data_IF_881517411318
#
_entry.id   IF_881517411318
#
_cell.length_a   1.000
_cell.length_b   1.000
_cell.length_c   1.000
_cell.angle_alpha   90.00
_cell.angle_beta   90.00
_cell.angle_gamma   90.00
#
_symmetry.space_group_name_H-M   'P 1'
#
loop_
_entity.id
_entity.type
_entity.pdbx_description
1 polymer ?
#
# COMPACT_ATOMS: atom_id res chain seq x y z
N UNK A 1 14.86 32.02 8.00
CA UNK A 1 14.03 30.98 7.10
C UNK A 1 13.80 29.83 7.76
N UNK A 2 12.94 29.43 8.97
CA UNK A 2 12.33 28.81 9.72
C UNK A 2 12.65 27.08 8.99
N UNK A 3 13.13 26.49 9.17
CA UNK A 3 13.86 24.62 8.81
C UNK A 3 12.42 24.40 9.36
N UNK A 4 11.27 24.41 8.87
CA UNK A 4 9.91 23.05 9.24
C UNK A 4 10.62 21.72 8.91
N UNK A 5 11.39 21.70 10.99
CA UNK A 5 11.80 19.74 11.07
C UNK A 5 10.56 19.33 11.11
N UNK A 6 9.87 18.71 10.27
CA UNK A 6 8.56 17.32 10.17
C UNK A 6 9.32 16.53 11.40
N UNK A 7 8.26 16.08 12.85
CA UNK A 7 8.63 15.20 13.38
C UNK A 7 8.84 13.81 13.10
N UNK A 8 10.22 13.34 13.20
CA UNK A 8 9.74 11.78 13.38
C UNK A 8 9.43 11.41 13.50
N UNK A 9 7.96 10.50 13.56
CA UNK A 9 7.27 9.69 14.37
C UNK A 9 8.14 8.26 14.28
N UNK A 10 8.46 8.11 15.41
CA UNK A 10 9.42 6.90 15.60
C UNK A 10 9.26 5.66 15.89
N UNK A 11 7.69 4.98 15.72
CA UNK A 11 7.23 4.01 15.94
C UNK A 11 6.55 3.21 15.43
N UNK A 12 6.95 3.51 13.78
CA UNK A 12 6.88 2.21 12.70
C UNK A 12 8.15 1.87 11.97
N UNK A 13 9.36 2.75 12.05
CA UNK A 13 10.55 2.16 11.49
C UNK A 13 11.37 0.89 12.05
N UNK A 14 10.84 0.03 12.57
CA UNK A 14 11.36 -1.04 13.23
C UNK A 14 11.11 -2.39 12.34
N UNK A 15 10.24 -2.60 11.99
CA UNK A 15 9.58 -3.15 10.91
C UNK A 15 10.00 -2.62 9.65
N UNK A 16 9.84 -1.65 9.25
CA UNK A 16 10.24 -1.29 7.86
C UNK A 16 11.92 -1.16 7.74
N UNK A 17 12.86 -1.65 8.62
CA UNK A 17 14.21 -1.87 7.98
C UNK A 17 14.49 -2.97 7.83
N UNK A 18 13.78 -4.21 8.26
CA UNK A 18 13.61 -5.29 8.09
C UNK A 18 13.52 -5.84 6.40
N UNK A 19 12.28 -5.83 6.52
CA UNK A 19 12.06 -6.12 4.88
C UNK A 19 12.84 -5.93 3.61
N UNK A 20 13.55 -4.30 4.13
CA UNK A 20 14.31 -3.42 3.06
C UNK A 20 15.83 -4.32 3.48
N UNK A 21 15.94 -4.76 4.37
CA UNK A 21 17.57 -5.59 4.47
C UNK A 21 16.92 -7.03 3.71
N UNK A 22 16.28 -7.27 3.40
CA UNK A 22 16.55 -8.58 2.59
C UNK A 22 16.27 -8.44 0.67
N UNK A 23 16.88 -7.44 0.78
CA UNK A 23 16.68 -6.85 -0.84
C UNK A 23 18.97 -6.92 -1.10
N UNK A 24 18.86 -7.25 -1.98
CA UNK A 24 20.41 -7.49 -2.20
C UNK A 24 20.85 -6.33 -2.65
N UNK A 25 20.94 -5.11 -2.09
CA UNK A 25 21.80 -3.92 -2.10
C UNK A 25 23.18 -3.77 -2.57
N UNK A 26 23.39 -2.64 -3.55
CA UNK A 26 24.86 -2.60 -4.19
C UNK A 26 25.49 -1.83 -2.87
N UNK A 27 26.67 -1.83 -2.90
CA UNK A 27 27.80 -0.95 -1.98
C UNK A 27 27.60 -0.04 -1.91
N UNK A 28 27.09 1.08 -3.24
CA UNK A 28 27.29 2.04 -2.68
C UNK A 28 25.49 2.74 -2.53
N UNK A 29 25.00 1.82 -2.59
CA UNK A 29 23.29 2.05 -2.68
C UNK A 29 22.49 2.11 -1.24
N UNK A 30 22.01 4.03 -1.13
CA UNK A 30 21.52 4.02 0.18
C UNK A 30 19.88 3.93 -0.29
N UNK A 31 19.05 3.93 0.99
CA UNK A 31 17.78 3.96 0.93
C UNK A 31 16.91 5.63 1.95
N UNK A 32 16.69 6.13 0.63
CA UNK A 32 16.22 7.61 1.07
C UNK A 32 14.97 7.44 1.15
N UNK A 33 14.05 6.91 0.58
CA UNK A 33 12.58 6.81 1.37
C UNK A 33 11.90 5.30 1.21
N UNK A 34 10.77 4.93 2.18
CA UNK A 34 10.11 4.12 2.12
C UNK A 34 8.62 4.46 2.37
N UNK A 35 8.06 4.25 1.34
CA UNK A 35 6.38 4.77 1.10
C UNK A 35 5.30 3.17 1.38
N UNK A 36 4.28 3.74 1.84
CA UNK A 36 3.36 2.96 1.76
C UNK A 36 2.17 3.57 2.06
N UNK A 37 1.01 2.74 1.45
CA UNK A 37 -0.68 3.27 1.58
C UNK A 37 -0.73 3.78 2.91
N UNK A 38 -1.53 4.78 2.64
CA UNK A 38 -1.65 5.76 3.40
C UNK A 38 -3.17 4.81 4.81
N UNK A 39 -3.17 4.51 5.94
CA UNK A 39 -3.25 4.11 6.72
C UNK A 39 -5.27 4.17 6.90
N UNK A 40 -5.57 5.70 6.84
CA UNK A 40 -6.75 5.76 6.46
C UNK A 40 -7.12 5.25 5.08
N UNK A 41 -6.57 4.62 4.05
CA UNK A 41 -7.45 3.95 2.91
C UNK A 41 -7.85 2.37 3.37
N UNK A 42 -7.02 1.64 4.46
CA UNK A 42 -7.64 0.53 5.05
C UNK A 42 -8.84 0.88 6.13
N UNK A 43 -8.53 2.16 6.99
CA UNK A 43 -9.14 2.44 7.84
C UNK A 43 -11.26 1.96 6.94
N UNK A 44 -11.09 2.82 6.14
CA UNK A 44 -12.75 2.95 5.31
C UNK A 44 -12.87 1.03 4.97
N UNK A 45 -12.53 0.86 4.81
CA UNK A 45 -12.19 -0.86 4.64
C UNK A 45 -12.86 -1.66 5.70
N UNK A 46 -11.98 -1.68 6.93
CA UNK A 46 -12.27 -2.44 8.24
C UNK A 46 -13.41 -1.23 8.81
N UNK A 47 -13.57 -0.37 8.29
CA UNK A 47 -15.09 0.06 8.83
C UNK A 47 -16.69 -0.64 8.06
N UNK A 48 -16.37 -0.90 6.57
CA UNK A 48 -16.95 -1.68 5.95
C UNK A 48 -17.17 -3.07 5.97
N UNK A 49 -16.24 -3.96 6.45
CA UNK A 49 -15.29 -5.15 7.04
C UNK A 49 -16.52 -5.50 8.45
N UNK A 50 -16.36 -4.06 9.53
CA UNK A 50 -17.22 -4.27 10.81
C UNK A 50 -19.16 -3.72 10.79
N UNK A 51 -19.28 -3.11 9.50
CA UNK A 51 -20.85 -3.25 9.28
C UNK A 51 -21.19 -4.48 8.44
N UNK A 52 -20.80 -4.77 7.73
CA UNK A 52 -20.31 -6.51 7.51
C UNK A 52 -21.11 -7.57 8.45
N UNK A 53 -19.85 -7.25 9.38
CA UNK A 53 -20.14 -8.47 10.15
C UNK A 53 -21.14 -8.17 11.27
N UNK A 54 -22.06 -6.93 11.16
CA UNK A 54 -23.17 -6.63 11.94
C UNK A 54 -24.26 -7.32 11.47
N UNK A 55 -24.48 -7.64 9.84
CA UNK A 55 -25.10 -8.18 9.01
C UNK A 55 -25.75 -9.39 9.35
N UNK A 56 -25.19 -10.36 9.78
CA UNK A 56 -25.90 -12.12 10.45
C UNK A 56 -26.98 -11.29 11.84
N UNK A 57 -26.55 -10.35 12.59
CA UNK A 57 -26.93 -9.90 14.16
C UNK A 57 -28.28 -9.34 13.59
N UNK A 58 -28.13 -8.55 12.56
CA UNK A 58 -29.33 -8.02 12.26
C UNK A 58 -30.21 -9.16 11.61
N UNK A 59 -29.77 -9.84 10.87
CA UNK A 59 -30.46 -10.70 9.87
C UNK A 59 -31.35 -11.47 11.25
N UNK A 60 -30.47 -11.88 12.06
CA UNK A 60 -31.12 -12.83 13.25
C UNK A 60 -32.08 -12.18 14.01
N UNK A 61 -32.10 -10.90 14.39
CA UNK A 61 -33.20 -10.10 15.12
C UNK A 61 -34.81 -9.73 13.89
N UNK A 62 -34.14 -9.95 12.90
CA UNK A 62 -35.10 -9.62 12.10
C UNK A 62 -35.87 -10.98 12.06
N UNK A 63 -35.03 -12.13 11.76
CA UNK A 63 -35.98 -13.50 11.73
C UNK A 63 -36.80 -14.15 13.12
N UNK A 64 -36.47 -13.27 14.35
CA UNK A 64 -36.48 -13.72 15.55
C UNK A 64 -37.97 -12.93 15.65
N UNK A 65 -38.51 -11.90 14.97
CA UNK A 65 -38.92 -11.00 15.60
C UNK A 65 -40.73 -11.54 14.57
N UNK A 66 -40.44 -11.27 13.29
CA UNK A 66 -40.76 -11.97 11.93
C UNK A 66 -41.96 -13.51 12.21
N UNK A 67 -40.88 -14.50 12.60
CA UNK A 67 -40.59 -15.66 12.53
C UNK A 67 -40.84 -16.71 13.54
N UNK A 68 -41.12 -16.24 14.87
CA UNK A 68 -40.45 -16.74 15.98
C UNK A 68 -40.21 -18.14 16.04
N UNK A 69 -41.13 -18.86 15.44
CA UNK A 69 -41.77 -20.55 15.68
C UNK A 69 -40.23 -21.02 14.69
N UNK A 70 -39.80 -20.20 13.61
CA UNK A 70 -38.66 -20.75 13.20
C UNK A 70 -37.16 -21.37 14.06
N UNK A 71 -37.50 -20.57 14.97
CA UNK A 71 -36.04 -21.11 15.98
C UNK A 71 -36.11 -22.42 17.12
N UNK A 72 -37.89 -22.90 17.11
CA UNK A 72 -38.15 -24.20 17.37
C UNK A 72 -37.93 -24.91 16.92
N UNK A 73 -37.19 -24.94 15.36
CA UNK A 73 -37.52 -26.07 14.61
C UNK A 73 -35.75 -26.81 14.61
N UNK A 74 -35.58 -27.21 15.52
CA UNK A 74 -34.17 -28.20 15.68
C UNK A 74 -33.06 -27.95 14.34
N UNK A 75 -33.64 -28.72 13.17
CA UNK A 75 -33.31 -28.76 11.88
C UNK A 75 -32.67 -27.51 11.26
N UNK A 76 -33.50 -26.00 11.62
CA UNK A 76 -33.47 -24.93 11.14
C UNK A 76 -31.97 -24.14 11.99
N UNK A 77 -32.16 -24.24 13.32
CA UNK A 77 -31.43 -23.85 14.15
C UNK A 77 -29.99 -24.35 13.76
N UNK A 78 -29.71 -26.00 13.15
CA UNK A 78 -28.71 -26.24 13.06
C UNK A 78 -28.00 -25.67 11.87
N UNK A 79 -29.05 -25.67 11.00
CA UNK A 79 -28.52 -24.67 9.25
C UNK A 79 -28.07 -23.13 9.66
N UNK A 80 -29.14 -22.36 10.43
CA UNK A 80 -28.90 -21.10 10.94
C UNK A 80 -27.33 -20.87 11.68
N UNK A 81 -27.06 -21.70 12.59
CA UNK A 81 -25.62 -21.83 12.96
C UNK A 81 -24.51 -21.96 12.13
N UNK A 82 -24.53 -23.15 11.54
CA UNK A 82 -23.82 -23.64 10.30
C UNK A 82 -23.48 -22.09 9.50
N UNK A 83 -24.48 -21.67 8.91
CA UNK A 83 -24.83 -21.03 7.80
C UNK A 83 -24.01 -19.64 8.25
N UNK A 84 -24.38 -19.18 9.78
CA UNK A 84 -23.57 -17.81 10.35
C UNK A 84 -22.13 -18.19 10.18
N UNK A 85 -21.53 -19.22 10.62
CA UNK A 85 -20.21 -19.89 10.39
C UNK A 85 -19.49 -19.54 9.33
N UNK A 86 -20.77 -20.49 8.73
CA UNK A 86 -19.38 -20.35 7.57
C UNK A 86 -19.23 -18.73 6.59
N UNK A 87 -20.15 -18.29 7.02
CA UNK A 87 -20.10 -16.81 6.56
C UNK A 87 -19.22 -15.80 7.10
N UNK A 88 -18.83 -16.24 8.87
CA UNK A 88 -18.33 -15.08 9.31
C UNK A 88 -16.36 -15.95 8.89
N UNK A 89 -16.12 -16.83 9.24
CA UNK A 89 -15.30 -17.52 8.26
C UNK A 89 -14.66 -17.12 6.90
N UNK A 90 -15.89 -17.22 5.86
CA UNK A 90 -15.27 -16.23 4.56
C UNK A 90 -14.92 -15.05 4.95
N UNK A 91 -15.68 -13.99 5.35
CA UNK A 91 -15.74 -12.84 5.50
C UNK A 91 -14.37 -12.37 6.47
N UNK A 92 -13.25 -13.48 7.57
CA UNK A 92 -12.88 -13.34 8.20
C UNK A 92 -11.34 -13.60 7.29
N UNK A 93 -11.60 -14.78 6.74
CA UNK A 93 -10.07 -14.94 5.48
C UNK A 93 -10.27 -14.14 4.18
N UNK A 94 -11.98 -13.53 3.75
CA UNK A 94 -11.38 -12.46 2.77
C UNK A 94 -10.54 -10.96 3.19
N UNK A 95 -10.92 -10.57 4.34
CA UNK A 95 -10.34 -9.56 5.14
C UNK A 95 -9.00 -9.50 5.52
N UNK A 96 -8.81 -10.90 5.87
CA UNK A 96 -6.99 -11.06 5.93
C UNK A 96 -6.47 -11.06 4.64
N UNK A 97 -6.86 -11.69 3.58
CA UNK A 97 -6.21 -11.55 2.49
C UNK A 97 -6.08 -9.88 2.15
N UNK A 98 -7.52 -9.24 2.05
CA UNK A 98 -6.93 -7.69 1.63
C UNK A 98 -6.09 -6.82 2.86
N UNK A 99 -6.00 -7.34 4.05
CA UNK A 99 -5.09 -6.91 4.74
C UNK A 99 -3.25 -6.99 4.61
N UNK A 100 -3.27 -8.16 4.36
CA UNK A 100 -1.82 -8.69 4.03
C UNK A 100 -1.57 -8.14 2.68
N UNK A 101 -2.58 -7.73 1.23
CA UNK A 101 -2.26 -7.23 -0.24
C UNK A 101 -1.70 -5.75 0.79
N UNK A 102 -2.33 -5.11 1.86
CA UNK A 102 -2.34 -3.93 2.05
C UNK A 102 -1.46 -3.70 2.95
N UNK A 103 -0.89 -4.49 3.91
CA UNK A 103 0.46 -4.50 4.85
C UNK A 103 1.41 -4.50 4.43
N UNK A 104 1.68 -5.96 3.24
CA UNK A 104 2.59 -5.86 2.83
C UNK A 104 3.28 -5.53 1.11
N UNK A 105 2.41 -4.64 1.13
CA UNK A 105 2.86 -3.95 -0.16
C UNK A 105 3.53 -2.42 0.45
N UNK A 106 5.16 -2.33 -0.70
CA UNK A 106 6.19 -1.41 -0.32
C UNK A 106 6.84 -0.89 -1.55
N UNK A 107 6.72 0.46 -1.48
CA UNK A 107 8.19 0.96 -2.19
C UNK A 107 8.96 1.50 -1.31
N UNK A 108 10.09 1.33 -2.12
CA UNK A 108 11.41 1.71 -1.28
C UNK A 108 12.35 2.56 -2.89
N UNK A 109 12.36 3.75 -2.17
CA UNK A 109 13.53 4.30 -3.23
C UNK A 109 14.62 4.15 -2.68
N UNK A 110 15.85 4.34 -3.66
CA UNK A 110 17.41 4.32 -2.97
C UNK A 110 18.00 5.55 -4.07
N UNK A 111 19.16 5.79 -4.01
CA UNK A 111 19.60 6.58 -4.95
C UNK A 111 19.98 6.87 -6.10
N UNK A 112 20.01 4.64 -6.37
CA UNK A 112 19.97 4.65 -7.86
C UNK A 112 18.87 3.73 -8.32
N UNK A 113 17.81 3.06 -7.80
CA UNK A 113 16.41 2.90 -8.59
C UNK A 113 15.51 2.66 -7.27
N UNK A 114 13.94 2.53 -7.98
CA UNK A 114 12.83 2.32 -7.35
C UNK A 114 12.49 1.12 -7.15
N UNK A 115 12.52 0.65 -6.25
CA UNK A 115 12.01 -1.01 -5.55
C UNK A 115 10.45 -1.03 -5.50
N UNK A 116 10.02 -1.70 -6.32
CA UNK A 116 8.45 -1.70 -5.76
C UNK A 116 8.16 -3.42 -6.01
N UNK A 117 7.09 -3.56 -4.34
CA UNK A 117 6.98 -4.54 -4.02
C UNK A 117 5.21 -4.73 -3.51
N UNK A 118 4.66 -5.58 -4.42
CA UNK A 118 3.48 -5.87 -4.79
C UNK A 118 2.98 -7.65 -4.91
N UNK A 119 2.41 -7.30 -3.40
CA UNK A 119 1.81 -8.99 -2.80
C UNK A 119 0.42 -9.34 -3.42
N UNK A 120 0.27 -10.08 -4.23
CA UNK A 120 -0.93 -10.75 -4.96
C UNK A 120 -1.87 -11.98 -4.18
N UNK A 121 -2.60 -11.59 -3.65
CA UNK A 121 -3.26 -12.72 -2.77
C UNK A 121 -1.85 -13.31 -1.48
N UNK A 122 -2.14 -14.37 -1.41
CA UNK A 122 -1.05 -14.82 -0.33
C UNK A 122 0.48 -16.04 -0.93
N UNK A 123 0.45 -16.27 -2.09
CA UNK A 123 1.69 -17.05 -2.62
C UNK A 123 2.23 -16.17 -3.68
N UNK A 124 2.08 -15.18 -4.49
CA UNK A 124 2.13 -14.15 -5.24
C UNK A 124 2.98 -13.08 -4.95
N UNK A 125 4.36 -12.83 -5.29
CA UNK A 125 4.79 -11.58 -4.76
C UNK A 125 5.85 -10.85 -6.03
N UNK A 126 5.21 -9.68 -6.49
CA UNK A 126 5.85 -9.07 -7.61
C UNK A 126 6.81 -8.38 -6.86
N UNK A 127 8.07 -8.24 -7.54
CA UNK A 127 9.13 -7.56 -7.53
C UNK A 127 9.29 -6.25 -8.35
N UNK A 128 9.31 -4.98 -8.98
CA UNK A 128 9.83 -4.64 -9.65
C UNK A 128 10.77 -3.06 -9.61
N UNK A 129 12.00 -3.74 -10.67
CA UNK A 129 12.80 -2.75 -10.37
C UNK A 129 12.69 -1.51 -11.38
N UNK A 130 12.89 -0.16 -11.38
CA UNK A 130 13.19 0.71 -12.54
C UNK A 130 14.15 2.14 -11.64
N UNK A 131 15.51 1.91 -12.59
CA UNK A 131 16.23 3.02 -12.50
C UNK A 131 15.98 4.10 -12.45
N UNK A 132 16.46 5.17 -11.43
CA UNK A 132 16.22 6.59 -11.22
C UNK A 132 16.45 7.56 -12.41
N UNK A 133 17.68 7.34 -13.45
CA UNK A 133 17.85 7.73 -14.27
C UNK A 133 16.96 7.39 -15.61
N UNK A 134 15.97 6.64 -16.06
CA UNK A 134 15.29 5.80 -16.78
C UNK A 134 13.84 6.94 -16.47
N UNK A 135 13.93 7.49 -15.34
CA UNK A 135 12.16 8.05 -15.38
C UNK A 135 12.27 9.16 -16.22
N UNK A 136 11.20 9.76 -16.74
CA UNK A 136 10.76 10.12 -17.43
C UNK A 136 9.91 11.29 -17.23
N UNK A 137 9.15 11.31 -16.36
CA UNK A 137 8.00 12.05 -15.78
C UNK A 137 7.86 11.27 -14.59
N UNK A 138 7.27 12.06 -13.56
CA UNK A 138 6.61 11.95 -12.50
C UNK A 138 5.30 12.94 -12.13
N UNK A 139 4.44 12.27 -11.93
CA UNK A 139 2.67 13.04 -12.11
C UNK A 139 2.22 12.44 -10.36
N UNK A 140 1.97 13.63 -9.97
CA UNK A 140 1.23 13.70 -8.49
C UNK A 140 -0.29 13.94 -8.50
N UNK A 141 -1.34 13.05 -8.45
CA UNK A 141 -2.23 12.76 -8.12
C UNK A 141 -3.27 12.32 -7.34
N UNK A 142 -3.99 14.10 -6.95
CA UNK A 142 -4.58 14.05 -5.66
C UNK A 142 -6.27 14.17 -5.89
N UNK A 143 -7.04 13.26 -5.90
CA UNK A 143 -8.54 13.50 -6.51
C UNK A 143 -9.74 13.01 -5.48
N UNK A 144 -10.27 14.29 -5.08
CA UNK A 144 -11.85 14.15 -4.07
C UNK A 144 -11.55 14.49 -2.48
N UNK A 145 -12.17 15.19 -1.92
CA UNK A 145 -12.64 15.88 -0.73
C UNK A 145 -11.43 15.26 0.77
N UNK A 146 -11.61 13.48 0.48
CA UNK A 146 -10.18 13.08 1.89
C UNK A 146 -8.87 12.86 1.67
N UNK A 147 -8.99 12.37 -0.19
CA UNK A 147 -7.37 12.64 -0.32
C UNK A 147 -6.57 14.17 -0.13
N UNK A 148 -7.94 15.46 -0.49
CA UNK A 148 -7.31 16.65 -0.42
C UNK A 148 -6.98 17.03 1.12
N UNK A 149 -8.08 16.69 1.86
CA UNK A 149 -7.99 17.54 3.57
C UNK A 149 -6.67 16.40 4.43
N UNK A 150 -6.65 15.06 3.48
CA UNK A 150 -5.94 14.58 4.68
C UNK A 150 -4.38 14.37 4.09
N UNK A 151 -4.21 14.97 2.72
CA UNK A 151 -2.96 15.03 2.14
C UNK A 151 -2.51 13.53 2.09
N UNK A 152 -3.15 12.48 1.16
CA UNK A 152 -2.93 11.54 0.62
C UNK A 152 -3.14 11.30 -1.15
N UNK A 153 -2.46 11.01 -1.70
CA UNK A 153 -3.08 10.63 -2.92
C UNK A 153 -2.16 9.62 -3.95
N UNK A 154 -2.15 9.43 -5.60
CA UNK A 154 -1.64 8.48 -5.80
C UNK A 154 -0.01 9.45 -6.52
N UNK A 155 1.12 8.32 -7.12
CA UNK A 155 2.16 9.20 -7.82
C UNK A 155 2.21 7.88 -8.93
N UNK A 156 2.29 8.40 -10.00
CA UNK A 156 2.38 7.70 -11.47
C UNK A 156 4.09 8.20 -11.87
N UNK A 157 4.64 7.10 -11.65
CA UNK A 157 6.28 7.25 -12.24
C UNK A 157 6.07 6.90 -13.89
N UNK A 158 6.34 7.46 -14.85
CA UNK A 158 6.73 6.85 -16.28
C UNK A 158 8.40 6.88 -16.08
N UNK A 159 8.66 5.85 -17.65
CA UNK A 159 9.55 5.57 -18.05
C UNK A 159 9.81 5.75 -19.29
N UNK A 160 10.84 5.70 -19.74
CA UNK A 160 11.40 5.78 -21.43
C UNK A 160 10.81 4.82 -22.25
N UNK A 161 10.75 3.48 -21.39
CA UNK A 161 9.83 2.12 -21.84
C UNK A 161 8.73 1.98 -21.30
N UNK A 162 8.23 1.68 -22.13
CA UNK A 162 6.45 1.46 -22.57
C UNK A 162 5.96 0.18 -21.25
N UNK A 163 6.90 -0.49 -21.09
CA UNK A 163 6.72 -1.82 -20.71
C UNK A 163 6.60 -1.88 -18.92
N UNK A 164 7.18 -0.23 -18.07
CA UNK A 164 7.75 -0.40 -16.41
C UNK A 164 6.63 1.29 -16.16
N UNK A 165 6.16 0.83 -15.58
CA UNK A 165 5.07 2.03 -14.57
C UNK A 165 5.06 1.40 -13.36
N UNK A 166 4.97 2.18 -12.37
CA UNK A 166 5.06 2.02 -11.09
C UNK A 166 4.10 3.30 -10.43
N UNK A 167 3.36 2.95 -10.14
CA UNK A 167 2.09 3.86 -9.19
C UNK A 167 2.42 3.69 -7.86
N UNK A 168 2.76 5.08 -6.89
CA UNK A 168 2.56 4.87 -5.33
C UNK A 168 1.00 4.78 -4.91
N UNK A 169 0.73 4.06 -4.67
CA UNK A 169 -1.34 3.78 -4.09
C UNK A 169 -0.96 5.04 -3.21
N UNK A 170 -1.80 5.77 -2.99
CA UNK A 170 -2.43 6.36 -1.86
C UNK A 170 -1.16 6.62 -1.01
N UNK A 171 -0.48 7.37 -1.29
CA UNK A 171 0.81 7.40 -0.21
C UNK A 171 0.61 9.39 0.39
N UNK A 172 1.21 9.22 1.67
CA UNK A 172 1.16 10.84 2.02
C UNK A 172 2.10 12.06 1.51
N UNK A 173 1.89 12.75 1.23
CA UNK A 173 2.16 14.23 1.06
C UNK A 173 2.80 13.97 -0.60
N UNK A 174 1.95 13.73 -1.32
CA UNK A 174 2.64 12.97 -3.47
C UNK A 174 3.21 14.03 -3.73
N UNK A 175 3.02 15.31 -3.39
CA UNK A 175 3.51 16.56 -4.05
C UNK A 175 4.86 16.42 -3.07
N UNK A 176 5.34 16.08 -2.47
CA UNK A 176 6.48 16.69 -1.63
C UNK A 176 7.68 14.85 -2.11
N UNK A 177 6.88 13.73 -1.94
CA UNK A 177 7.11 12.59 -2.64
C UNK A 177 7.85 12.97 -4.36
N UNK A 178 6.90 13.56 -4.93
CA UNK A 178 7.28 14.04 -6.52
C UNK A 178 8.58 14.66 -6.85
N UNK A 179 8.44 15.53 -5.51
CA UNK A 179 9.20 16.91 -5.95
C UNK A 179 11.14 15.70 -5.53
N UNK A 180 10.69 15.20 -4.25
CA UNK A 180 12.16 13.99 -4.09
C UNK A 180 12.94 13.19 -5.40
N UNK A 181 11.48 12.50 -5.89
CA UNK A 181 11.43 11.91 -6.90
C UNK A 181 12.20 12.45 -7.96
N UNK A 182 11.92 13.88 -8.33
CA UNK A 182 12.71 14.37 -10.09
C UNK A 182 13.94 14.92 -9.33
N UNK A 183 14.20 15.19 -8.07
CA UNK A 183 15.46 15.72 -7.64
C UNK A 183 16.72 14.74 -7.60
N UNK A 184 15.96 12.88 -7.25
CA UNK A 184 16.78 12.16 -6.66
C UNK A 184 17.53 11.62 -8.59
N UNK A 185 16.00 11.19 -9.21
CA UNK A 185 16.66 11.19 -10.99
C UNK A 185 17.77 12.10 -11.34
N UNK A 186 17.65 13.34 -11.19
CA UNK A 186 18.63 14.54 -11.71
C UNK A 186 19.97 14.05 -11.19
N UNK A 187 19.99 13.98 -9.98
CA UNK A 187 21.44 13.43 -9.07
C UNK A 187 22.23 12.10 -9.70
N UNK A 188 20.92 11.26 -10.03
CA UNK A 188 21.27 10.20 -10.67
C UNK A 188 22.02 9.92 -11.94
N UNK A 189 21.64 10.93 -13.09
CA UNK A 189 21.39 11.12 -14.29
C UNK A 189 22.95 11.86 -13.96
N UNK A 190 22.91 12.68 -13.40
CA UNK A 190 24.57 13.42 -13.36
C UNK A 190 25.65 12.08 -12.83
N UNK A 191 25.55 11.35 -12.11
CA UNK A 191 26.56 10.43 -12.10
C UNK A 191 26.60 9.71 -12.43
N UNK A 192 25.89 9.07 -13.76
CA UNK A 192 25.92 8.04 -14.89
C UNK A 192 26.37 8.95 -15.75
N UNK A 193 26.51 10.02 -15.93
CA UNK A 193 27.02 11.21 -16.98
C UNK A 193 28.66 11.53 -16.84
N UNK A 194 28.92 11.43 -15.43
CA UNK A 194 30.12 11.72 -14.86
C UNK A 194 31.37 10.48 -15.16
N UNK A 195 30.45 8.65 -14.94
CA UNK A 195 31.43 7.91 -14.37
C UNK A 195 31.24 7.51 -16.62
N UNK A 196 30.63 7.60 -17.30
CA UNK A 196 30.63 7.61 -18.77
C UNK A 196 31.83 8.72 -19.22
N UNK A 197 32.24 9.56 -18.60
CA UNK A 197 33.37 10.47 -19.21
C UNK A 197 34.84 9.81 -18.54
N UNK A 198 34.91 9.56 -17.15
CA UNK A 198 36.20 9.16 -16.49
C UNK A 198 36.10 7.53 -17.80
N UNK A 199 35.52 6.89 -17.89
CA UNK A 199 35.80 5.51 -18.65
C UNK A 199 36.22 6.12 -20.19
N UNK A 200 35.70 6.94 -20.63
CA UNK A 200 36.43 7.23 -22.00
C UNK A 200 37.70 8.13 -22.38
N UNK A 201 38.13 8.43 -20.69
CA UNK A 201 39.39 9.28 -20.89
C UNK A 201 41.07 8.18 -20.75
#
# INVERSE_FOLDING_TARGET
MKMFRVPKMKLTLISLMDIARFIKKKSYEKIELVLRRHVITFLAHVFLFALLMLAPVIFYFILKNLFPGIFEMEIIYIFLVLGTSIFYMTAYLLFFVHFLDYYLDLWIVTNDRIIDIEQFGLFSRTISELDLFRIQDVTSNVHGFFPTMLNYGNIHVKTASSNIDIVFRNVRDPNTIREQLIKLSDEDRKFHYKQDKDENQ
#
